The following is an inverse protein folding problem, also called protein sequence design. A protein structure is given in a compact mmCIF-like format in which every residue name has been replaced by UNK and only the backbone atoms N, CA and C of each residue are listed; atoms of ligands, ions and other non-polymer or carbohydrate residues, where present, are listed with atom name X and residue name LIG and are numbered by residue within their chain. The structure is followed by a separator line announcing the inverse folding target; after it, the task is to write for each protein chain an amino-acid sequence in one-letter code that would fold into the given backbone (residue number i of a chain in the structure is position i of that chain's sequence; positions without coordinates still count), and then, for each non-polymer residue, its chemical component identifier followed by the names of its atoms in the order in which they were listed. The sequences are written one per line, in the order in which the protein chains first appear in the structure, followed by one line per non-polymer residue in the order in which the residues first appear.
data_IF_112457882346
#
_entry.id   IF_112457882346
#
_cell.length_a   1.000
_cell.length_b   1.000
_cell.length_c   1.000
_cell.angle_alpha   90.00
_cell.angle_beta   90.00
_cell.angle_gamma   90.00
#
_symmetry.space_group_name_H-M   'P 1'
#
loop_
_entity.id
_entity.type
_entity.pdbx_description
1 polymer ?
#
# COMPACT_ATOMS: atom_id res chain seq x y z
N UNK A 1 -7.79 -10.24 -17.65
CA UNK A 1 -8.81 -9.20 -17.24
C UNK A 1 -8.57 -10.15 -15.80
N UNK A 2 -7.97 -9.88 -14.22
CA UNK A 2 -7.48 -10.45 -13.45
C UNK A 2 -8.81 -10.28 -12.33
N UNK A 3 -9.18 -11.68 -11.47
CA UNK A 3 -10.20 -11.33 -10.88
C UNK A 3 -9.84 -10.34 -9.08
N UNK A 4 -8.90 -10.31 -9.25
CA UNK A 4 -8.18 -9.47 -7.68
C UNK A 4 -8.65 -8.13 -7.47
N UNK A 5 -8.78 -7.39 -8.67
CA UNK A 5 -8.83 -6.16 -8.97
C UNK A 5 -10.74 -5.54 -8.83
N UNK A 6 -11.02 -6.84 -8.91
CA UNK A 6 -12.57 -6.64 -9.33
C UNK A 6 -13.44 -6.66 -8.07
N UNK A 7 -12.57 -7.74 -6.78
CA UNK A 7 -13.36 -7.59 -5.51
C UNK A 7 -12.89 -6.08 -4.58
N UNK A 8 -11.62 -5.34 -4.83
CA UNK A 8 -11.58 -4.48 -4.18
C UNK A 8 -12.45 -2.82 -4.66
N UNK A 9 -12.61 -3.15 -6.03
CA UNK A 9 -13.50 -2.34 -7.13
C UNK A 9 -14.79 -2.22 -6.45
N UNK A 10 -15.39 -3.91 -6.47
CA UNK A 10 -16.57 -3.52 -5.91
C UNK A 10 -16.97 -3.19 -4.73
N UNK A 11 -16.43 -3.67 -3.70
CA UNK A 11 -16.52 -2.82 -2.05
C UNK A 11 -16.08 -1.69 -2.43
N UNK A 12 -15.40 -0.96 -2.72
CA UNK A 12 -15.37 0.42 -3.19
C UNK A 12 -16.62 1.02 -3.63
N UNK A 13 -17.16 0.62 -4.72
CA UNK A 13 -18.67 0.61 -5.26
C UNK A 13 -19.64 0.89 -4.26
N UNK A 14 -20.03 -0.10 -3.41
CA UNK A 14 -20.12 -0.18 -2.03
C UNK A 14 -20.49 0.55 -1.09
N UNK A 15 -19.08 0.81 -1.11
CA UNK A 15 -18.75 2.11 0.27
C UNK A 15 -19.12 3.75 -0.57
N UNK A 16 -18.85 4.00 -1.45
CA UNK A 16 -19.41 5.11 -2.61
C UNK A 16 -20.99 5.22 -2.05
N UNK A 17 -21.76 4.72 -2.59
CA UNK A 17 -23.21 4.11 -2.23
C UNK A 17 -23.77 4.31 -0.86
N UNK A 18 -23.13 3.90 0.05
CA UNK A 18 -23.00 4.39 1.60
C UNK A 18 -22.93 5.63 2.13
N UNK A 19 -21.96 6.18 1.00
CA UNK A 19 -21.53 7.61 1.73
C UNK A 19 -22.29 8.73 1.03
N UNK A 20 -23.33 8.59 0.00
CA UNK A 20 -24.19 9.12 -0.42
C UNK A 20 -25.86 9.66 -0.15
N UNK A 21 -25.63 9.10 1.06
CA UNK A 21 -26.66 8.45 2.06
C UNK A 21 -26.76 9.94 3.71
N UNK A 22 -25.31 10.25 3.55
CA UNK A 22 -25.18 11.06 4.74
C UNK A 22 -25.75 12.29 4.25
N UNK A 23 -26.36 12.92 5.28
CA UNK A 23 -26.98 14.17 4.80
C UNK A 23 -25.66 15.40 5.41
N UNK A 24 -24.94 16.10 4.24
CA UNK A 24 -24.37 17.12 4.92
C UNK A 24 -24.71 18.61 5.54
N UNK A 25 -24.31 17.93 7.11
CA UNK A 25 -25.02 19.01 8.16
C UNK A 25 -23.22 19.54 8.29
N UNK A 26 -23.70 21.16 7.50
CA UNK A 26 -22.58 22.03 8.60
C UNK A 26 -22.31 22.32 9.70
N UNK A 27 -21.63 21.66 10.11
CA UNK A 27 -20.80 22.19 11.81
C UNK A 27 -19.11 22.02 11.83
N UNK A 28 -18.55 23.57 11.56
CA UNK A 28 -16.92 23.93 12.44
C UNK A 28 -17.10 23.17 13.98
N UNK A 29 -16.53 22.08 14.06
CA UNK A 29 -15.95 21.61 15.17
C UNK A 29 -16.40 19.86 15.56
N UNK A 30 -17.16 19.62 14.64
CA UNK A 30 -17.45 18.15 14.52
C UNK A 30 -15.99 17.40 14.35
N UNK A 31 -16.11 16.82 15.83
CA UNK A 31 -14.96 15.71 16.09
C UNK A 31 -15.44 14.59 14.98
N UNK A 32 -14.35 14.67 14.01
CA UNK A 32 -14.49 13.47 12.48
C UNK A 32 -14.85 12.24 13.16
N UNK A 33 -15.67 11.93 12.56
CA UNK A 33 -16.71 10.39 13.28
C UNK A 33 -15.80 9.24 13.36
N UNK A 34 -15.55 8.32 14.23
CA UNK A 34 -14.85 7.62 13.83
C UNK A 34 -14.41 6.20 12.15
N UNK A 35 -15.30 6.14 12.32
CA UNK A 35 -15.72 5.66 11.09
C UNK A 35 -15.34 5.99 9.18
N UNK A 36 -15.29 7.93 9.30
CA UNK A 36 -14.84 8.78 8.62
C UNK A 36 -13.11 8.90 8.56
N UNK A 37 -12.45 8.62 9.90
CA UNK A 37 -10.99 8.69 9.93
C UNK A 37 -10.37 7.08 9.41
N UNK A 38 -11.23 6.30 9.50
CA UNK A 38 -10.54 4.68 8.83
C UNK A 38 -11.01 4.76 7.68
N UNK A 39 -11.79 5.41 6.99
CA UNK A 39 -12.34 5.68 5.49
C UNK A 39 -11.38 6.80 5.13
N UNK A 40 -10.57 7.87 5.64
CA UNK A 40 -9.81 8.09 5.33
C UNK A 40 -8.61 8.02 4.83
N UNK A 41 -7.97 6.87 6.03
CA UNK A 41 -6.84 6.42 5.89
C UNK A 41 -7.07 5.61 4.73
N UNK A 42 -8.29 4.75 4.14
CA UNK A 42 -8.23 3.44 3.22
C UNK A 42 -8.20 4.66 1.90
N UNK A 43 -9.17 5.64 1.95
CA UNK A 43 -8.93 6.72 0.55
C UNK A 43 -7.13 6.54 0.28
N UNK A 44 -6.81 7.43 1.47
CA UNK A 44 -5.33 7.90 1.06
C UNK A 44 -4.69 7.20 0.58
N UNK A 45 -4.47 5.88 1.24
CA UNK A 45 -4.04 4.50 0.84
C UNK A 45 -4.22 4.47 -0.78
N UNK A 46 -5.25 4.33 -1.30
CA UNK A 46 -6.01 3.99 -2.48
C UNK A 46 -5.43 5.24 -3.91
N UNK A 47 -5.42 6.59 -3.01
CA UNK A 47 -4.72 7.72 -3.62
C UNK A 47 -3.53 7.66 -3.57
N UNK A 48 -2.35 7.37 -2.63
CA UNK A 48 -1.14 6.43 -2.98
C UNK A 48 -0.79 5.80 -4.03
N UNK A 49 -1.58 4.51 -3.86
CA UNK A 49 -1.80 3.35 -4.83
C UNK A 49 -1.89 3.61 -6.30
N UNK A 50 -2.45 4.71 -7.03
CA UNK A 50 -3.25 4.92 -8.18
C UNK A 50 -1.97 6.00 -8.67
N UNK A 51 -1.64 6.87 -7.56
CA UNK A 51 -0.57 8.05 -8.00
C UNK A 51 0.53 6.91 -8.25
N UNK A 52 1.38 5.94 -7.56
CA UNK A 52 2.19 4.85 -8.27
C UNK A 52 1.79 4.27 -9.37
N UNK A 53 0.54 3.47 -9.37
CA UNK A 53 0.17 2.72 -10.70
C UNK A 53 0.81 4.16 -11.79
N UNK A 54 0.17 5.12 -11.50
CA UNK A 54 -0.08 6.10 -12.96
C UNK A 54 1.54 6.43 -12.78
N UNK A 55 2.45 6.37 -12.06
CA UNK A 55 3.51 6.46 -12.54
C UNK A 55 4.70 5.25 -13.28
N UNK A 56 4.20 4.38 -12.74
CA UNK A 56 4.78 3.19 -13.38
C UNK A 56 4.16 2.54 -14.89
N UNK A 57 2.70 3.56 -14.93
CA UNK A 57 2.21 2.90 -16.22
C UNK A 57 2.37 4.20 -17.42
N UNK A 58 3.49 5.04 -17.02
CA UNK A 58 4.20 6.21 -17.64
C UNK A 58 5.63 5.54 -18.10
N UNK A 59 6.22 4.46 -17.63
CA UNK A 59 6.98 3.95 -17.52
C UNK A 59 7.12 2.37 -17.61
N UNK A 60 5.94 1.62 -18.36
CA UNK A 60 4.88 0.28 -18.40
C UNK A 60 5.86 -0.50 -17.56
N UNK A 61 6.10 -0.19 -16.38
CA UNK A 61 6.51 -1.52 -15.55
C UNK A 61 5.01 -1.81 -14.47
N UNK A 62 3.61 -1.25 -14.90
CA UNK A 62 2.58 -1.87 -14.09
C UNK A 62 2.79 -3.00 -13.43
N UNK A 63 3.11 -4.20 -14.08
CA UNK A 63 2.50 -5.52 -13.56
C UNK A 63 3.87 -5.63 -12.69
N UNK A 64 4.96 -4.84 -12.65
CA UNK A 64 5.67 -5.22 -11.70
C UNK A 64 5.56 -4.65 -10.41
N UNK A 65 4.46 -2.96 -10.57
CA UNK A 65 3.98 -2.32 -9.53
C UNK A 65 2.80 -3.14 -8.46
N UNK A 66 2.06 -3.87 -9.32
CA UNK A 66 0.69 -4.61 -9.01
C UNK A 66 1.33 -5.71 -8.02
N UNK A 67 2.03 -6.69 -8.77
CA UNK A 67 2.25 -7.32 -7.94
C UNK A 67 3.16 -7.89 -6.61
N UNK A 68 4.18 -6.28 -6.57
CA UNK A 68 4.45 -5.69 -5.37
C UNK A 68 3.54 -5.27 -4.48
N UNK A 69 2.44 -4.80 -5.04
CA UNK A 69 1.55 -3.94 -3.82
C UNK A 69 0.26 -5.13 -3.65
N UNK A 70 0.56 -5.99 -4.35
CA UNK A 70 -0.35 -7.50 -3.76
C UNK A 70 0.28 -8.20 -2.65
N UNK A 71 1.26 -8.08 -2.59
CA UNK A 71 2.32 -9.03 -1.46
C UNK A 71 2.44 -7.78 -0.04
N UNK A 72 2.94 -6.85 -0.45
CA UNK A 72 2.64 -5.44 0.63
C UNK A 72 1.41 -5.32 1.57
N UNK A 73 0.18 -5.24 0.27
CA UNK A 73 -1.18 -5.55 1.10
C UNK A 73 -1.48 -6.70 1.76
N UNK A 74 -1.21 -7.98 1.34
CA UNK A 74 -0.92 -9.21 2.14
C UNK A 74 -0.27 -9.03 3.88
N UNK A 75 0.65 -8.68 3.55
CA UNK A 75 2.13 -8.51 4.72
C UNK A 75 1.12 -7.68 5.91
N UNK A 76 0.41 -6.27 5.53
CA UNK A 76 0.00 -5.30 5.90
C UNK A 76 -0.63 -5.72 6.81
N UNK A 77 -2.17 -6.40 5.99
CA UNK A 77 -2.84 -7.18 6.71
C UNK A 77 -2.42 -8.31 7.88
N UNK A 78 -1.67 -8.80 7.36
CA UNK A 78 -1.77 -10.12 8.35
C UNK A 78 -0.51 -9.49 9.44
N UNK A 79 0.25 -8.61 9.51
CA UNK A 79 0.75 -7.31 10.47
C UNK A 79 -0.19 -7.01 11.52
N UNK A 80 -1.03 -6.02 10.39
CA UNK A 80 -2.60 -5.41 11.31
C UNK A 80 -3.61 -6.43 12.56
N UNK A 81 -3.72 -7.41 11.75
CA UNK A 81 -4.17 -8.51 12.77
C UNK A 81 -3.62 -8.97 13.93
N UNK A 82 -2.07 -9.70 13.38
CA UNK A 82 -1.20 -9.87 14.70
C UNK A 82 -1.75 -8.38 15.59
N UNK A 83 -1.28 -7.90 15.25
CA UNK A 83 -1.24 -6.14 16.25
C UNK A 83 -2.45 -5.71 17.14
N UNK A 84 -3.54 -6.37 16.36
CA UNK A 84 -5.23 -6.22 17.36
C UNK A 84 -5.04 -7.42 17.81
N UNK A 85 -4.41 -8.81 17.79
CA UNK A 85 -4.72 -10.22 18.16
C UNK A 85 -4.05 -9.65 19.92
N UNK A 86 -2.93 -8.90 19.87
CA UNK A 86 -1.91 -8.78 21.29
C UNK A 86 -2.59 -7.99 21.99
N UNK A 87 -2.79 -8.00 23.40
CA UNK A 87 -3.68 -6.96 24.15
C UNK A 87 -2.97 -6.19 24.59
N UNK A 88 -1.59 -6.07 24.44
CA UNK A 88 -0.58 -4.96 25.10
C UNK A 88 -0.43 -3.94 23.49
N UNK A 89 -0.19 -4.89 22.29
CA UNK A 89 0.40 -3.82 21.65
C UNK A 89 -1.04 -3.57 21.13
N UNK A 90 -2.12 -3.81 21.57
CA UNK A 90 -3.44 -3.21 21.23
C UNK A 90 -3.61 -1.93 22.03
N UNK A 91 -2.91 -2.08 23.38
CA UNK A 91 -3.20 -1.01 24.26
C UNK A 91 -2.05 0.22 23.94
N UNK A 92 -0.99 0.08 23.35
CA UNK A 92 -0.21 1.19 22.98
C UNK A 92 -0.60 1.36 21.79
N UNK A 93 -1.62 1.02 20.83
CA UNK A 93 -1.59 1.24 19.36
C UNK A 93 -3.06 2.53 19.96
N UNK A 94 -3.89 2.61 21.13
CA UNK A 94 -4.05 3.31 21.57
C UNK A 94 -3.85 4.52 22.29
N UNK A 95 -2.71 4.42 22.61
CA UNK A 95 -2.33 5.73 23.16
C UNK A 95 -1.36 6.19 22.12
N UNK A 96 -1.03 5.85 21.34
CA UNK A 96 -0.21 6.64 19.80
C UNK A 96 -0.84 7.11 18.78
N UNK A 97 -2.47 6.28 18.84
CA UNK A 97 -3.76 7.16 18.02
C UNK A 97 -4.94 7.76 18.67
N UNK A 98 -4.38 7.51 19.87
CA UNK A 98 -5.59 8.42 20.68
C UNK A 98 -7.19 7.71 21.21
N UNK A 99 -7.75 8.06 21.59
CA UNK A 99 -9.20 7.92 21.85
C UNK A 99 -9.98 7.63 20.40
N UNK A 100 -9.68 8.61 19.07
CA UNK A 100 -10.17 8.08 18.10
C UNK A 100 -10.10 6.73 17.96
N UNK A 101 -8.64 5.96 17.89
CA UNK A 101 -8.43 4.72 17.27
C UNK A 101 -9.74 3.55 18.51
N UNK A 102 -9.60 3.72 19.94
CA UNK A 102 -10.25 3.11 20.37
C UNK A 102 -11.57 2.79 20.08
N UNK A 103 -11.97 4.00 19.83
CA UNK A 103 -13.85 4.56 19.09
C UNK A 103 -14.06 3.50 18.17
N UNK A 104 -13.02 2.97 16.97
CA UNK A 104 -13.06 2.38 16.23
C UNK A 104 -13.72 0.66 16.22
N UNK A 105 -14.52 0.17 15.31
CA UNK A 105 -14.59 -0.97 14.82
C UNK A 105 -13.55 -2.01 15.35
N UNK A 106 -13.82 -3.27 15.26
CA UNK A 106 -12.40 -4.03 15.01
C UNK A 106 -11.84 -4.33 13.53
N UNK A 107 -13.41 -4.52 12.56
CA UNK A 107 -12.79 -4.24 11.32
C UNK A 107 -11.84 -3.22 11.05
N UNK A 108 -12.55 -1.70 11.27
CA UNK A 108 -12.13 -0.26 11.12
C UNK A 108 -10.57 -0.45 11.37
N UNK A 109 -10.36 -0.85 13.11
CA UNK A 109 -8.75 -0.49 13.35
C UNK A 109 -8.17 -1.44 12.19
N UNK A 110 -8.59 -2.78 11.51
CA UNK A 110 -7.65 -3.52 10.58
C UNK A 110 -7.63 -2.88 9.55
N UNK A 111 -8.58 -2.04 8.81
CA UNK A 111 -8.52 -1.45 7.82
C UNK A 111 -7.48 -0.28 7.75
N UNK A 112 -7.72 0.66 9.15
CA UNK A 112 -6.80 1.30 9.33
C UNK A 112 -5.12 1.59 9.32
N UNK A 113 -4.59 0.09 10.32
CA UNK A 113 -3.69 -0.42 10.42
C UNK A 113 -3.24 -0.65 9.13
N UNK A 114 -3.76 -1.60 8.22
CA UNK A 114 -3.18 -1.98 7.15
C UNK A 114 -3.36 -1.30 6.10
N UNK A 115 -3.94 0.21 5.62
CA UNK A 115 -3.79 1.20 4.86
C UNK A 115 -2.41 1.47 5.33
N UNK A 116 -2.55 2.08 6.13
CA UNK A 116 -1.13 3.20 7.07
C UNK A 116 -0.07 2.17 6.84
N UNK A 117 -0.02 0.80 7.19
CA UNK A 117 1.35 -0.19 7.00
C UNK A 117 1.26 -0.15 5.70
N UNK A 118 0.78 -0.67 5.10
CA UNK A 118 1.30 -0.79 3.45
C UNK A 118 1.93 0.50 3.00
N UNK A 119 1.20 1.75 3.07
CA UNK A 119 1.79 2.98 2.55
C UNK A 119 3.52 3.10 3.37
N UNK A 120 3.61 3.31 4.43
CA UNK A 120 5.02 3.24 5.23
C UNK A 120 5.73 1.96 4.58
N UNK A 121 5.53 0.76 4.86
CA UNK A 121 6.51 -0.11 3.96
C UNK A 121 6.65 0.45 2.63
N UNK A 122 5.90 0.54 1.35
CA UNK A 122 6.09 1.08 0.15
C UNK A 122 6.97 2.23 0.27
N UNK A 123 6.83 3.15 1.16
CA UNK A 123 7.66 4.39 1.16
C UNK A 123 9.13 3.72 2.02
N UNK A 124 9.20 3.20 2.63
CA UNK A 124 10.27 2.13 3.60
C UNK A 124 11.19 1.60 2.54
N UNK A 125 10.32 0.55 1.47
CA UNK A 125 11.11 -0.27 0.32
C UNK A 125 11.46 0.43 -0.83
N UNK A 126 10.67 0.91 -1.25
CA UNK A 126 10.39 1.31 -2.58
C UNK A 126 10.81 3.35 -2.56
N UNK A 127 11.25 3.97 -1.46
CA UNK A 127 11.65 5.22 -1.86
C UNK A 127 12.70 5.83 -3.18
N UNK A 128 13.23 4.97 -3.16
CA UNK A 128 14.49 5.40 -3.78
C UNK A 128 13.87 5.38 -5.15
N UNK A 129 13.16 4.47 -5.96
CA UNK A 129 12.47 4.01 -7.45
C UNK A 129 11.12 4.49 -7.56
N UNK A 130 10.57 5.25 -6.13
CA UNK A 130 9.39 6.22 -6.69
C UNK A 130 10.67 7.62 -6.89
N UNK A 131 11.14 8.00 -6.64
CA UNK A 131 12.11 9.47 -6.69
C UNK A 131 12.70 9.17 -8.21
N UNK A 132 13.01 7.89 -9.04
CA UNK A 132 13.81 7.97 -9.80
C UNK A 132 12.16 7.86 -11.12
N UNK A 133 11.44 7.54 -10.64
CA UNK A 133 10.31 7.29 -11.92
C UNK A 133 9.53 8.42 -11.59
N UNK A 134 9.52 9.38 -10.34
CA UNK A 134 9.22 10.84 -10.44
C UNK A 134 9.94 11.65 -11.37
N UNK A 135 11.07 11.53 -11.28
CA UNK A 135 12.33 12.31 -12.05
C UNK A 135 12.54 12.51 -13.45
N UNK A 136 12.87 11.10 -13.96
CA UNK A 136 13.34 10.49 -14.64
C UNK A 136 12.09 10.21 -16.12
N UNK A 137 11.88 10.67 -17.60
CA UNK A 137 11.24 10.47 -18.59
C UNK A 137 10.84 9.11 -18.45
N UNK A 138 9.85 8.48 -19.62
CA UNK A 138 9.31 7.63 -19.62
C UNK A 138 10.63 6.49 -20.43
N UNK A 139 11.35 7.43 -20.73
CA UNK A 139 13.05 7.04 -21.97
C UNK A 139 14.08 6.41 -21.01
N UNK A 140 14.28 6.91 -19.66
CA UNK A 140 15.21 6.95 -19.15
C UNK A 140 15.02 5.62 -18.17
N UNK A 141 13.94 5.10 -18.05
CA UNK A 141 13.77 4.68 -16.67
C UNK A 141 14.08 3.25 -17.10
N UNK A 142 13.63 3.08 -18.83
CA UNK A 142 13.50 1.77 -19.38
C UNK A 142 15.60 1.33 -19.37
N UNK A 143 16.76 2.42 -19.34
CA UNK A 143 17.51 2.16 -19.63
C UNK A 143 17.91 1.37 -18.28
N UNK A 144 17.59 1.95 -17.21
CA UNK A 144 17.71 0.94 -15.56
C UNK A 144 17.70 -0.22 -15.28
N UNK A 145 16.50 -0.55 -15.53
CA UNK A 145 16.00 -1.89 -15.73
C UNK A 145 16.68 -2.58 -16.74
N UNK A 146 17.19 -2.85 -17.48
CA UNK A 146 18.39 -3.64 -18.27
C UNK A 146 20.15 -3.27 -17.80
N UNK A 147 20.31 -2.59 -17.08
CA UNK A 147 21.71 -2.90 -16.18
C UNK A 147 21.34 -4.00 -14.80
N UNK A 148 20.15 -3.59 -14.52
CA UNK A 148 20.26 -4.69 -13.37
C UNK A 148 20.06 -5.92 -13.62
N UNK A 149 18.87 -6.45 -14.92
CA UNK A 149 19.23 -7.59 -15.65
C UNK A 149 20.32 -8.47 -16.18
N UNK A 150 21.18 -7.23 -17.05
CA UNK A 150 22.65 -7.77 -17.12
C UNK A 150 23.41 -8.35 -15.93
N UNK A 151 23.73 -7.19 -14.78
CA UNK A 151 24.41 -7.86 -13.80
C UNK A 151 23.99 -9.46 -13.24
N UNK A 152 22.65 -9.37 -13.21
CA UNK A 152 21.88 -10.87 -12.76
C UNK A 152 22.45 -12.37 -13.58
N UNK A 153 22.19 -11.82 -14.58
CA UNK A 153 22.36 -12.81 -15.74
C UNK A 153 24.18 -13.07 -15.80
N UNK A 154 24.99 -12.03 -15.56
CA UNK A 154 26.54 -12.48 -15.62
C UNK A 154 27.03 -13.06 -14.15
N UNK A 155 26.27 -12.76 -12.83
CA UNK A 155 26.63 -13.53 -11.53
C UNK A 155 26.10 -15.03 -12.13
N UNK A 156 25.01 -15.53 -12.66
CA UNK A 156 24.36 -16.66 -13.25
C UNK A 156 25.68 -17.36 -13.91
N UNK A 157 26.35 -16.91 -14.92
CA UNK A 157 26.87 -17.25 -15.59
C UNK A 157 28.70 -17.54 -15.29
N UNK A 158 29.14 -17.30 -14.13
CA UNK A 158 30.25 -16.74 -13.43
C UNK A 158 30.62 -18.09 -12.73
N UNK A 159 29.77 -18.59 -12.29
CA UNK A 159 30.39 -19.70 -10.95
C UNK A 159 29.97 -21.34 -11.60
N UNK A 160 31.15 -21.51 -11.56
CA UNK A 160 31.09 -23.03 -11.78
C UNK A 160 32.11 -23.60 -13.17
N UNK A 161 33.31 -23.17 -12.31
CA UNK A 161 34.56 -23.72 -13.05
C UNK A 161 35.54 -24.11 -11.98
N UNK A 162 36.10 -25.31 -12.58
CA UNK A 162 37.22 -25.82 -11.44
C UNK A 162 37.17 -25.83 -9.91
N UNK A 163 36.96 -27.72 -9.78
CA UNK A 163 37.81 -28.49 -8.94
C UNK A 163 37.83 -30.17 -9.46
N UNK A 164 38.92 -30.13 -9.94
CA UNK A 164 39.10 -31.56 -10.50
C UNK A 164 40.35 -31.90 -9.71
N UNK A 165 40.70 -32.64 -8.95
CA UNK A 165 42.47 -33.43 -8.74
C UNK A 165 41.78 -34.21 -8.09
#
# INVERSE_FOLDING_TARGET
MEPGNEAAARELARLEEAAAVAPAGDAAGASEAPGEVARRALREGERFRREVLALADRHGCVEKWCQRFSKLQVQACHWAKHQLSDPEMRADLIEVWGPMFSSLDEQQREDFLSSYEFVADVKAQFADELRLLRRTGPEEAAAADEVEVEAVAKEVSGGGGAAGE
#
